data_IF_891653716854
#
_entry.id   IF_891653716854
#
_cell.length_a   1.000
_cell.length_b   1.000
_cell.length_c   1.000
_cell.angle_alpha   90.00
_cell.angle_beta   90.00
_cell.angle_gamma   90.00
#
_symmetry.space_group_name_H-M   'P 1'
#
loop_
_entity.id
_entity.type
_entity.pdbx_description
1 polymer ?
#
# COMPACT_ATOMS: atom_id res chain seq x y z
N UNK A 1 -3.82 -16.00 -16.00
CA UNK A 1 -3.53 -15.37 -14.87
C UNK A 1 -3.85 -14.95 -13.43
N UNK A 2 -2.88 -15.41 -12.95
CA UNK A 2 -3.46 -15.04 -11.20
C UNK A 2 -2.30 -13.99 -10.82
N UNK A 3 -2.35 -14.03 -9.92
CA UNK A 3 -1.65 -12.66 -8.47
C UNK A 3 -0.88 -13.70 -8.41
N UNK A 4 0.48 -12.64 -8.36
CA UNK A 4 1.80 -13.48 -8.02
C UNK A 4 2.43 -12.17 -7.02
N UNK A 5 2.65 -12.85 -5.50
CA UNK A 5 2.80 -11.82 -4.62
C UNK A 5 4.31 -12.45 -4.19
N UNK A 6 5.24 -11.67 -3.81
CA UNK A 6 6.30 -11.87 -3.41
C UNK A 6 6.63 -10.56 -2.24
N UNK A 7 7.20 -11.45 -0.83
CA UNK A 7 7.51 -10.07 0.40
C UNK A 7 8.55 -10.70 0.21
N UNK A 8 9.24 -9.18 0.52
CA UNK A 8 10.40 -8.59 1.06
C UNK A 8 10.43 -7.71 2.03
N UNK A 9 11.61 -7.46 2.92
CA UNK A 9 12.00 -6.53 3.80
C UNK A 9 13.09 -5.31 3.30
N UNK A 10 12.54 -4.52 3.71
CA UNK A 10 13.44 -3.20 2.69
C UNK A 10 13.10 -2.12 4.14
N UNK A 11 14.37 -1.97 5.00
CA UNK A 11 14.28 -1.32 6.40
C UNK A 11 13.27 -1.11 7.10
N UNK A 12 12.98 -2.32 7.86
CA UNK A 12 11.78 -2.39 8.57
C UNK A 12 10.30 -2.53 7.91
N UNK A 13 10.32 -2.25 6.50
CA UNK A 13 9.01 -2.37 5.54
C UNK A 13 8.97 -3.58 5.02
N UNK A 14 7.92 -3.86 4.87
CA UNK A 14 7.40 -5.11 4.31
C UNK A 14 6.91 -4.53 2.84
N UNK A 15 7.60 -4.92 1.85
CA UNK A 15 7.11 -4.65 0.30
C UNK A 15 6.61 -5.84 -0.25
N UNK A 16 5.85 -5.68 -0.83
CA UNK A 16 5.14 -7.05 -1.24
C UNK A 16 5.04 -6.49 -2.95
N UNK A 17 5.62 -7.45 -3.90
CA UNK A 17 5.76 -7.26 -4.93
C UNK A 17 4.20 -7.90 -5.45
N UNK A 18 3.37 -6.99 -6.67
CA UNK A 18 2.39 -7.93 -7.11
C UNK A 18 2.29 -7.89 -8.57
N UNK A 19 1.89 -9.15 -8.98
CA UNK A 19 2.21 -9.06 -10.57
C UNK A 19 1.09 -9.91 -10.88
N UNK A 20 0.50 -9.64 -11.69
CA UNK A 20 -0.80 -10.43 -12.26
C UNK A 20 -1.69 -9.35 -12.22
N UNK A 21 -2.86 -9.87 -11.80
CA UNK A 21 -4.50 -9.18 -11.59
C UNK A 21 -4.92 -9.54 -10.05
N UNK A 22 -5.09 -8.06 -10.56
CA UNK A 22 -5.96 -8.06 -9.01
C UNK A 22 -7.82 -7.77 -8.98
N UNK A 23 -8.62 -8.66 -9.59
CA UNK A 23 -9.80 -8.59 -10.33
C UNK A 23 -10.50 -9.94 -9.01
N UNK A 24 -11.70 -9.33 -9.32
CA UNK A 24 -12.85 -10.20 -8.69
C UNK A 24 -12.35 -12.00 -8.25
N UNK A 25 -12.29 -11.87 -7.10
CA UNK A 25 -12.89 -13.40 -6.64
C UNK A 25 -11.29 -14.06 -6.24
N UNK A 26 -10.45 -15.10 -6.52
CA UNK A 26 -9.65 -15.72 -5.70
C UNK A 26 -8.62 -14.21 -5.53
N UNK A 27 -8.05 -13.50 -6.38
CA UNK A 27 -6.65 -12.74 -6.64
C UNK A 27 -7.05 -11.78 -5.28
N UNK A 28 -8.37 -10.95 -5.03
CA UNK A 28 -8.47 -10.60 -4.37
C UNK A 28 -8.67 -11.13 -3.14
N UNK A 29 -8.79 -12.11 -3.11
CA UNK A 29 -8.89 -12.80 -1.50
C UNK A 29 -7.27 -13.06 -1.43
N UNK A 30 -6.50 -13.62 -2.05
CA UNK A 30 -5.21 -13.60 -1.82
C UNK A 30 -4.37 -12.28 -1.20
N UNK A 31 -4.78 -11.60 -1.89
CA UNK A 31 -4.11 -10.15 -1.81
C UNK A 31 -4.84 -9.83 -0.14
N UNK A 32 -5.26 -9.99 0.03
CA UNK A 32 -6.29 -9.02 1.20
C UNK A 32 -5.52 -10.63 2.46
N UNK A 33 -5.77 -11.67 2.09
CA UNK A 33 -5.25 -12.55 2.94
C UNK A 33 -3.74 -12.19 3.27
N UNK A 34 -2.67 -12.25 2.34
CA UNK A 34 -1.41 -11.70 2.30
C UNK A 34 -1.08 -10.80 3.62
N UNK A 35 -1.99 -9.47 2.87
CA UNK A 35 -1.36 -8.38 3.39
C UNK A 35 -1.90 -7.89 5.30
N UNK A 36 -3.27 -8.86 5.40
CA UNK A 36 -3.74 -8.80 6.68
C UNK A 36 -2.44 -9.64 7.41
N UNK A 37 -2.42 -10.39 7.02
CA UNK A 37 -1.30 -11.54 7.50
C UNK A 37 0.23 -10.81 7.99
N UNK A 38 0.58 -9.76 6.99
CA UNK A 38 1.73 -9.36 7.08
C UNK A 38 1.35 -8.22 8.27
N UNK A 39 0.32 -7.92 8.04
CA UNK A 39 -0.19 -6.44 9.18
C UNK A 39 0.01 -7.32 10.59
N UNK A 40 -0.11 -8.37 10.50
CA UNK A 40 0.34 -8.75 12.16
C UNK A 40 1.40 -8.51 12.88
N UNK A 41 2.28 -8.48 11.92
CA UNK A 41 3.63 -8.64 11.86
C UNK A 41 4.14 -6.78 11.99
N UNK A 42 3.70 -6.40 11.28
CA UNK A 42 4.39 -5.15 11.19
C UNK A 42 2.75 -4.29 10.73
N UNK A 43 3.96 -2.69 10.89
CA UNK A 43 2.71 -1.81 10.62
C UNK A 43 3.09 -1.20 9.48
N UNK A 44 4.17 -1.10 8.75
CA UNK A 44 4.55 -0.52 7.54
C UNK A 44 4.65 -1.26 6.33
N UNK A 45 4.07 -1.51 5.19
CA UNK A 45 3.83 -2.18 3.92
C UNK A 45 3.90 -1.39 3.03
N UNK A 46 4.08 -1.70 2.11
CA UNK A 46 4.49 -1.22 0.79
C UNK A 46 4.24 -1.91 -0.05
N UNK A 47 3.01 -1.64 -1.12
CA UNK A 47 2.37 -2.46 -2.14
C UNK A 47 2.92 -1.78 -3.65
N UNK A 48 3.86 -2.93 -4.16
CA UNK A 48 4.48 -2.71 -5.54
C UNK A 48 3.73 -3.15 -6.64
N UNK A 49 3.04 -2.06 -6.88
CA UNK A 49 1.82 -2.64 -8.55
C UNK A 49 2.65 -2.55 -9.76
N UNK A 50 3.58 -2.35 -9.92
CA UNK A 50 4.12 -2.28 -10.90
C UNK A 50 4.02 -3.60 -11.86
N UNK A 51 3.79 -4.71 -11.62
CA UNK A 51 3.56 -5.47 -12.02
C UNK A 51 2.26 -5.95 -13.03
N UNK A 52 1.09 -4.79 -12.55
CA UNK A 52 -0.56 -5.85 -12.02
C UNK A 52 -0.48 -5.55 -13.73
N UNK A 53 -0.75 -6.00 -14.18
CA UNK A 53 -1.74 -6.22 -15.72
C UNK A 53 -3.15 -5.73 -15.99
N UNK A 54 -3.89 -6.58 -14.63
CA UNK A 54 -5.62 -5.81 -14.87
C UNK A 54 -5.97 -5.62 -13.48
N UNK A 55 -6.61 -4.80 -13.25
CA UNK A 55 -7.42 -4.51 -11.32
C UNK A 55 -8.84 -4.58 -12.56
N UNK A 56 -9.98 -4.76 -11.32
CA UNK A 56 -11.37 -4.26 -11.69
C UNK A 56 -11.43 -3.27 -10.52
N UNK A 57 -12.78 -2.75 -10.15
CA UNK A 57 -13.49 -2.22 -9.30
C UNK A 57 -13.42 -2.96 -8.12
N UNK A 58 -13.33 -4.59 -7.98
CA UNK A 58 -13.46 -5.30 -6.64
C UNK A 58 -11.94 -5.07 -6.19
N UNK A 59 -10.83 -5.30 -7.22
CA UNK A 59 -9.65 -5.11 -6.93
C UNK A 59 -9.29 -3.63 -6.40
N UNK A 60 -9.82 -2.77 -6.79
CA UNK A 60 -9.74 -1.36 -6.08
C UNK A 60 -10.24 -1.44 -4.89
N UNK A 61 -11.32 -1.95 -4.65
CA UNK A 61 -12.52 -1.99 -3.36
C UNK A 61 -11.57 -2.83 -2.55
N UNK A 62 -10.76 -3.55 -2.64
CA UNK A 62 -9.97 -4.61 -1.74
C UNK A 62 -8.46 -3.50 -1.47
N UNK A 63 -7.84 -2.89 -2.43
CA UNK A 63 -6.85 -1.89 -2.21
C UNK A 63 -7.13 -1.03 -0.96
N UNK A 64 -8.62 -0.65 -1.12
CA UNK A 64 -9.18 0.40 -0.33
C UNK A 64 -9.49 -0.14 1.21
N UNK A 65 -10.06 -1.15 1.02
CA UNK A 65 -10.19 -1.89 2.29
C UNK A 65 -8.75 -2.36 3.46
N UNK A 66 -7.70 -2.61 2.56
CA UNK A 66 -6.45 -2.96 3.26
C UNK A 66 -5.73 -1.23 4.08
N UNK A 67 -6.32 -0.64 2.70
CA UNK A 67 -5.38 0.80 3.64
C UNK A 67 -6.20 1.45 4.70
N UNK A 68 -7.38 0.83 4.74
CA UNK A 68 -8.34 1.42 6.06
C UNK A 68 -7.75 0.17 7.20
N UNK A 69 -7.69 -1.41 6.76
CA UNK A 69 -7.00 -1.88 7.80
C UNK A 69 -5.92 -1.81 8.43
N UNK A 70 -4.87 -1.15 7.66
CA UNK A 70 -3.51 -0.77 8.20
C UNK A 70 -3.57 0.01 9.35
N UNK A 71 -4.78 1.48 8.95
CA UNK A 71 -4.85 2.36 9.93
C UNK A 71 -5.56 2.02 10.87
N UNK A 72 -6.23 1.18 10.83
CA UNK A 72 -7.19 0.59 12.38
C UNK A 72 -6.35 0.00 13.16
N UNK A 73 -5.15 -0.46 12.51
CA UNK A 73 -4.10 -1.06 13.15
C UNK A 73 -2.97 -0.08 13.54
N UNK A 74 -3.13 1.33 13.50
CA UNK A 74 -1.94 1.87 13.87
C UNK A 74 -0.79 2.22 13.05
N UNK A 75 -0.56 1.14 11.77
CA UNK A 75 0.16 1.61 10.71
C UNK A 75 -0.18 2.24 9.06
N UNK A 76 0.47 1.73 8.24
CA UNK A 76 0.25 2.24 7.00
C UNK A 76 0.81 1.34 5.85
N UNK A 77 -0.54 1.59 4.74
CA UNK A 77 -0.24 0.93 3.76
C UNK A 77 0.51 1.87 2.75
N UNK A 78 1.46 1.56 2.04
CA UNK A 78 1.76 2.97 1.06
C UNK A 78 1.67 1.80 -0.67
N UNK A 79 1.35 2.64 -1.13
CA UNK A 79 1.28 2.38 -2.85
C UNK A 79 2.60 2.76 -3.27
N UNK A 80 3.31 1.85 -4.27
CA UNK A 80 4.05 2.69 -5.34
C UNK A 80 4.19 2.00 -6.30
N UNK A 81 4.98 2.72 -7.46
CA UNK A 81 5.26 2.24 -8.63
C UNK A 81 4.14 1.17 -9.51
N UNK A 82 3.05 2.15 -9.17
CA UNK A 82 1.90 1.98 -10.14
C UNK A 82 2.42 1.41 -11.92
N UNK A 83 1.43 0.66 -12.06
CA UNK A 83 0.81 0.22 -13.51
C UNK A 83 0.23 1.15 -14.19
N UNK A 84 0.24 1.30 -15.45
CA UNK A 84 -0.23 2.14 -15.90
C UNK A 84 -1.58 1.92 -15.99
N UNK A 85 -1.94 0.53 -15.69
CA UNK A 85 -3.75 0.31 -15.84
C UNK A 85 -4.21 0.50 -14.06
N UNK A 86 -3.61 0.42 -13.23
CA UNK A 86 -3.40 0.81 -11.60
C UNK A 86 -3.65 2.19 -11.63
N UNK A 87 -2.77 3.18 -12.13
CA UNK A 87 -2.50 4.73 -12.39
C UNK A 87 -4.22 5.19 -12.41
N UNK A 88 -4.52 4.16 -14.19
CA UNK A 88 -5.46 5.20 -14.42
C UNK A 88 -6.54 5.22 -13.80
N UNK A 89 -7.11 3.87 -12.93
CA UNK A 89 -7.96 3.67 -12.50
C UNK A 89 -8.03 4.16 -10.97
N UNK A 90 -6.83 4.30 -11.04
CA UNK A 90 -6.77 5.70 -8.99
C UNK A 90 -7.07 7.00 -9.50
N UNK A 91 -6.19 7.10 -10.53
CA UNK A 91 -7.02 8.74 -11.46
C UNK A 91 -8.17 8.90 -11.47
N UNK A 92 -9.22 7.74 -12.48
CA UNK A 92 -10.46 8.27 -13.11
C UNK A 92 -11.44 8.08 -11.86
N UNK A 93 -10.99 7.20 -10.87
CA UNK A 93 -11.96 7.60 -9.37
C UNK A 93 -11.16 8.22 -8.36
N UNK A 94 -10.38 8.98 -8.36
CA UNK A 94 -9.95 10.17 -7.26
C UNK A 94 -9.18 9.43 -6.52
N UNK A 95 -9.01 8.23 -6.58
CA UNK A 95 -8.24 7.34 -5.55
C UNK A 95 -6.77 7.92 -5.24
N UNK A 96 -6.38 8.27 -6.28
CA UNK A 96 -5.21 8.80 -6.23
C UNK A 96 -4.31 9.58 -4.82
N UNK A 97 -5.92 10.90 -4.86
CA UNK A 97 -5.97 11.63 -3.76
C UNK A 97 -5.58 11.27 -2.42
N UNK A 98 -6.82 10.28 -2.23
CA UNK A 98 -6.22 9.24 -0.72
C UNK A 98 -5.28 8.36 -0.92
N UNK A 99 -5.13 7.56 -2.00
CA UNK A 99 -3.67 6.55 -1.45
C UNK A 99 -2.44 7.40 -1.59
N UNK A 100 -2.21 8.26 -2.76
CA UNK A 100 -0.83 9.11 -2.69
C UNK A 100 0.20 8.11 -3.48
N UNK A 101 0.23 7.51 -4.24
CA UNK A 101 1.06 6.70 -4.50
C UNK A 101 2.93 6.97 -4.45
N UNK A 102 3.69 6.58 -4.71
CA UNK A 102 5.00 7.26 -4.44
C UNK A 102 5.48 6.77 -6.07
N UNK A 103 5.98 7.47 -6.67
CA UNK A 103 6.71 6.75 -7.84
C UNK A 103 7.68 5.47 -7.34
N UNK A 104 8.21 5.23 -6.59
CA UNK A 104 8.83 3.58 -6.48
C UNK A 104 9.02 3.42 -5.27
N UNK A 105 9.00 1.90 -5.05
CA UNK A 105 9.27 1.38 -4.01
C UNK A 105 10.36 2.08 -2.93
N UNK A 106 11.28 2.84 -3.37
CA UNK A 106 12.12 3.16 -2.74
C UNK A 106 11.96 4.20 -1.57
N UNK A 107 10.90 5.40 -2.82
CA UNK A 107 10.04 6.45 -2.32
C UNK A 107 9.38 5.99 -0.91
N UNK A 108 8.50 4.96 -1.07
CA UNK A 108 7.63 4.76 0.16
C UNK A 108 8.06 4.85 0.93
N UNK A 109 9.42 3.56 0.80
CA UNK A 109 9.96 3.32 2.06
C UNK A 109 10.27 4.34 3.09
N UNK A 110 11.11 4.83 1.99
CA UNK A 110 12.17 6.84 2.52
C UNK A 110 10.91 7.04 3.80
N UNK A 111 9.46 7.66 2.77
CA UNK A 111 8.84 7.73 3.35
C UNK A 111 8.33 7.50 5.05
N UNK A 112 8.17 6.57 5.19
CA UNK A 112 7.99 5.63 6.17
C UNK A 112 9.25 6.50 7.43
N UNK A 113 10.22 6.41 6.43
CA UNK A 113 11.56 6.66 7.58
C UNK A 113 11.56 8.04 7.70
N UNK A 114 10.96 8.99 7.05
CA UNK A 114 11.16 10.35 6.87
C UNK A 114 10.06 11.08 8.13
N UNK A 115 9.11 10.34 8.04
CA UNK A 115 7.97 10.59 9.05
C UNK A 115 8.43 10.06 10.78
N UNK A 116 8.96 9.20 10.72
CA UNK A 116 9.60 7.91 12.14
C UNK A 116 10.30 9.23 12.50
N UNK A 117 11.57 9.43 11.70
CA UNK A 117 12.64 10.78 12.15
C UNK A 117 11.96 11.94 12.37
N UNK A 118 10.97 12.39 11.71
CA UNK A 118 10.31 13.97 11.77
C UNK A 118 9.71 13.75 13.20
N UNK A 119 9.63 12.86 13.97
CA UNK A 119 8.25 12.27 14.92
C UNK A 119 9.42 12.07 16.08
N UNK A 120 10.44 11.39 15.98
CA UNK A 120 11.57 11.68 16.58
C UNK A 120 12.08 12.73 17.09
N UNK A 121 12.43 13.59 16.04
CA UNK A 121 13.17 14.93 16.17
C UNK A 121 12.39 16.07 16.76
N UNK A 122 11.11 15.90 16.10
CA UNK A 122 10.77 17.00 16.61
C UNK A 122 9.52 16.80 17.72
N UNK A 123 9.07 17.72 18.79
CA UNK A 123 7.90 16.80 19.05
C UNK A 123 6.83 16.99 18.32
N UNK A 124 6.19 16.53 18.61
CA UNK A 124 4.95 15.62 17.62
C UNK A 124 3.98 16.79 18.05
N UNK A 125 3.51 17.35 17.46
CA UNK A 125 2.64 17.81 17.31
C UNK A 125 1.93 17.81 16.96
N UNK A 126 1.38 17.49 18.00
CA UNK A 126 0.27 17.94 17.91
C UNK A 126 -0.45 17.66 16.29
N UNK A 127 -0.64 17.93 16.03
CA UNK A 127 -1.35 18.11 15.19
C UNK A 127 -0.91 17.61 13.80
N UNK A 128 -0.65 17.65 13.93
CA UNK A 128 -0.08 16.79 13.26
C UNK A 128 -0.43 15.61 13.10
N UNK A 129 -1.17 15.54 13.95
CA UNK A 129 -0.68 14.27 13.98
C UNK A 129 -1.90 14.25 13.60
N UNK A 130 -2.38 14.68 13.36
CA UNK A 130 -3.05 14.37 13.32
C UNK A 130 -3.57 14.59 12.35
N UNK A 131 -3.50 14.55 11.90
CA UNK A 131 -3.70 14.29 10.79
C UNK A 131 -4.06 13.40 10.10
N UNK A 132 -4.34 13.39 10.55
CA UNK A 132 -4.72 12.21 10.11
C UNK A 132 -5.18 11.98 10.28
#
# INVERSE_FOLDING_TARGET
>A
MQLRLDVTRQAEVAVVRCRGRIVFGQEVDDLRLSVLSLLKQTNRVVLDLGGIEQIDSEGLAGLVGLFISARNRGGELKLADLSPKCRELLRVTRLDEVFRPYKSVDEAVAAFHRVKAAAAGTKPRAEEETQF
#
